data_IF_934901661211
#
_entry.id   IF_934901661211
#
_cell.length_a   1.000
_cell.length_b   1.000
_cell.length_c   1.000
_cell.angle_alpha   90.00
_cell.angle_beta   90.00
_cell.angle_gamma   90.00
#
_symmetry.space_group_name_H-M   'P 1'
#
loop_
_entity.id
_entity.type
_entity.pdbx_description
1 polymer ?
#
# COMPACT_ATOMS: atom_id res chain seq x y z
N UNK A 1 11.89 -54.71 -11.56
CA UNK A 1 10.42 -54.07 -11.33
C UNK A 1 10.66 -52.76 -10.22
N UNK A 2 9.45 -51.83 -10.16
CA UNK A 2 9.74 -50.56 -9.75
C UNK A 2 10.24 -49.75 -8.79
N UNK A 3 11.10 -48.53 -9.31
CA UNK A 3 11.90 -47.90 -8.19
C UNK A 3 10.57 -46.31 -7.66
N UNK A 4 10.48 -46.05 -6.24
CA UNK A 4 10.71 -44.90 -5.74
C UNK A 4 8.94 -44.61 -6.33
N UNK A 5 8.81 -44.37 -4.47
CA UNK A 5 7.54 -43.75 -4.04
C UNK A 5 8.50 -42.54 -3.65
N UNK A 6 6.89 -41.08 -3.52
CA UNK A 6 6.89 -40.09 -2.78
C UNK A 6 8.28 -38.80 -3.00
N UNK A 7 7.43 -37.57 -4.26
CA UNK A 7 8.25 -36.50 -4.15
C UNK A 7 7.07 -36.14 -4.73
N UNK A 8 5.40 -35.67 -4.47
CA UNK A 8 4.55 -34.92 -4.64
C UNK A 8 5.15 -33.38 -4.05
N UNK A 9 5.69 -32.96 -5.05
CA UNK A 9 5.79 -31.17 -5.26
C UNK A 9 4.47 -30.86 -6.10
N UNK A 10 3.49 -30.24 -5.44
CA UNK A 10 2.32 -29.42 -6.09
C UNK A 10 2.90 -28.08 -5.78
N UNK A 11 4.09 -27.03 -5.63
CA UNK A 11 4.11 -25.58 -4.99
C UNK A 11 4.17 -24.53 -6.61
N UNK A 12 3.52 -24.77 -7.40
CA UNK A 12 2.32 -23.75 -8.55
C UNK A 12 1.23 -23.23 -8.07
N UNK A 13 0.22 -23.88 -7.58
CA UNK A 13 -0.57 -23.55 -7.29
C UNK A 13 -1.51 -22.52 -6.33
N UNK A 14 -0.95 -21.60 -4.86
CA UNK A 14 -0.72 -20.96 -4.37
C UNK A 14 -0.95 -19.62 -4.80
N UNK A 15 -0.05 -19.06 -6.02
CA UNK A 15 0.11 -17.71 -5.98
C UNK A 15 -1.06 -17.33 -6.74
N UNK A 16 -1.76 -17.83 -7.62
CA UNK A 16 -2.96 -17.41 -8.21
C UNK A 16 -4.09 -17.53 -8.16
N UNK A 17 -4.03 -17.87 -6.88
CA UNK A 17 -5.52 -17.18 -5.52
C UNK A 17 -5.87 -16.07 -4.98
N UNK A 18 -4.22 -15.08 -5.11
CA UNK A 18 -4.94 -13.72 -4.23
C UNK A 18 -4.06 -13.19 -4.79
N UNK A 19 -3.44 -13.24 -6.05
CA UNK A 19 -2.84 -12.23 -6.67
C UNK A 19 -3.45 -11.61 -7.39
N UNK A 20 -5.03 -11.88 -8.24
CA UNK A 20 -5.80 -11.42 -8.79
C UNK A 20 -6.23 -10.13 -8.20
N UNK A 21 -5.21 -9.09 -9.35
CA UNK A 21 -5.39 -7.83 -8.98
C UNK A 21 -6.71 -7.50 -9.40
N UNK A 22 -7.99 -7.65 -9.82
CA UNK A 22 -9.50 -7.36 -9.50
C UNK A 22 -9.78 -7.47 -8.20
N UNK A 23 -9.56 -7.61 -7.30
CA UNK A 23 -9.72 -7.31 -5.89
C UNK A 23 -9.02 -6.56 -5.46
N UNK A 24 -8.12 -5.72 -5.83
CA UNK A 24 -7.84 -4.51 -5.51
C UNK A 24 -8.42 -3.29 -6.20
N UNK A 25 -7.93 -3.51 -7.60
CA UNK A 25 -9.29 -3.01 -8.94
C UNK A 25 -10.88 -2.59 -8.17
N UNK A 26 -11.86 -3.13 -7.59
CA UNK A 26 -12.46 -3.69 -7.22
C UNK A 26 -12.21 -2.16 -5.85
N UNK A 27 -11.66 -2.35 -5.22
CA UNK A 27 -11.80 -1.34 -4.18
C UNK A 27 -11.24 0.17 -4.58
N UNK A 28 -10.73 0.04 -5.35
CA UNK A 28 -10.55 1.41 -6.40
C UNK A 28 -11.36 1.85 -7.07
N UNK A 29 -11.83 1.01 -7.55
CA UNK A 29 -13.44 1.76 -7.87
C UNK A 29 -14.66 1.83 -6.85
N UNK A 30 -14.67 1.08 -5.94
CA UNK A 30 -15.18 1.34 -4.53
C UNK A 30 -15.10 2.70 -4.47
N UNK A 31 -14.13 3.57 -4.08
CA UNK A 31 -13.27 4.61 -3.32
C UNK A 31 -13.76 5.74 -4.22
N UNK A 32 -14.08 5.20 -5.76
CA UNK A 32 -14.44 6.34 -6.62
C UNK A 32 -15.87 6.34 -6.65
N UNK A 33 -16.72 5.82 -6.19
CA UNK A 33 -17.73 5.54 -6.45
C UNK A 33 -18.44 6.31 -5.23
N UNK A 34 -17.80 6.32 -3.98
CA UNK A 34 -17.79 7.32 -2.61
C UNK A 34 -17.53 8.50 -2.96
N UNK A 35 -16.13 8.79 -4.31
CA UNK A 35 -16.26 9.90 -3.88
C UNK A 35 -17.18 10.50 -5.15
N UNK A 36 -17.75 10.03 -5.95
CA UNK A 36 -18.57 10.44 -7.28
C UNK A 36 -19.88 10.81 -6.08
N UNK A 37 -20.71 10.07 -5.52
CA UNK A 37 -21.70 9.90 -4.58
C UNK A 37 -21.36 11.43 -3.77
N UNK A 38 -20.01 11.34 -3.14
CA UNK A 38 -19.76 13.08 -2.62
C UNK A 38 -20.03 13.88 -3.28
N UNK A 39 -20.19 14.01 -4.74
CA UNK A 39 -20.82 15.34 -5.64
C UNK A 39 -19.41 15.75 -6.22
N UNK A 40 -18.34 14.93 -6.78
CA UNK A 40 -17.36 15.12 -7.28
C UNK A 40 -17.34 14.59 -8.98
N UNK A 41 -17.37 15.25 -9.56
CA UNK A 41 -17.44 15.39 -10.75
C UNK A 41 -16.57 14.46 -11.30
N UNK A 42 -16.83 12.87 -12.48
CA UNK A 42 -15.92 12.24 -12.63
C UNK A 42 -14.84 12.64 -13.19
N UNK A 43 -14.58 13.30 -13.85
CA UNK A 43 -13.66 14.16 -14.85
C UNK A 43 -12.50 14.80 -13.47
N UNK A 44 -12.73 14.58 -12.51
CA UNK A 44 -11.78 14.98 -11.30
C UNK A 44 -11.13 13.75 -10.78
N UNK A 45 -11.89 13.27 -11.10
CA UNK A 45 -11.23 11.48 -10.45
C UNK A 45 -10.15 11.03 -11.14
N UNK A 46 -9.48 10.41 -11.11
CA UNK A 46 -8.36 9.96 -11.83
C UNK A 46 -7.96 8.29 -11.35
N UNK A 47 -7.91 7.17 -12.11
CA UNK A 47 -7.71 6.06 -11.87
C UNK A 47 -6.81 4.86 -12.41
N UNK A 48 -6.64 5.16 -13.87
CA UNK A 48 -5.99 4.55 -14.86
C UNK A 48 -4.62 5.06 -15.37
N UNK A 49 -5.27 6.38 -15.86
CA UNK A 49 -4.18 7.59 -16.52
C UNK A 49 -4.12 9.21 -16.03
N UNK A 50 -3.35 9.77 -15.97
CA UNK A 50 -3.18 10.87 -15.40
C UNK A 50 -2.70 11.23 -13.98
N UNK A 51 -1.83 9.67 -13.56
CA UNK A 51 -1.64 9.54 -12.46
C UNK A 51 -0.34 9.83 -11.64
N UNK A 52 0.44 10.26 -12.49
CA UNK A 52 2.03 11.25 -12.27
C UNK A 52 1.80 12.50 -11.82
N UNK A 53 2.34 12.31 -10.20
CA UNK A 53 2.78 13.43 -9.70
C UNK A 53 4.17 13.74 -9.56
N UNK A 54 4.47 15.13 -9.40
CA UNK A 54 6.01 15.36 -9.54
C UNK A 54 6.43 14.80 -7.71
N UNK A 55 7.31 14.19 -7.66
CA UNK A 55 7.99 13.87 -6.24
C UNK A 55 9.14 14.78 -6.26
N UNK A 56 9.59 14.88 -4.76
CA UNK A 56 10.84 15.89 -4.67
C UNK A 56 12.19 14.63 -4.33
N UNK A 57 12.44 13.52 -3.71
CA UNK A 57 13.24 12.97 -4.06
C UNK A 57 13.58 12.26 -5.53
N UNK A 58 12.17 11.85 -6.40
CA UNK A 58 12.38 11.48 -7.80
C UNK A 58 11.67 12.52 -8.18
N UNK A 59 11.83 12.36 -9.91
CA UNK A 59 11.02 13.28 -11.04
C UNK A 59 9.45 13.03 -10.65
N UNK A 60 9.18 11.99 -10.42
CA UNK A 60 7.72 12.14 -10.91
C UNK A 60 7.06 10.13 -9.64
N UNK A 61 5.78 10.08 -9.27
CA UNK A 61 5.38 8.78 -8.78
C UNK A 61 3.86 9.20 -9.10
N UNK A 62 4.05 7.79 -9.93
CA UNK A 62 2.54 7.22 -10.26
C UNK A 62 1.99 6.94 -9.17
N UNK A 63 0.65 7.16 -8.76
CA UNK A 63 -0.36 7.24 -7.93
C UNK A 63 -1.71 5.94 -8.28
N UNK A 64 -2.62 5.15 -7.37
CA UNK A 64 -3.36 4.42 -7.58
C UNK A 64 -4.59 5.06 -8.08
N UNK A 65 -5.17 6.25 -7.35
CA UNK A 65 -6.05 7.12 -7.56
C UNK A 65 -5.78 8.90 -7.12
N UNK A 66 -6.29 9.30 -7.95
CA UNK A 66 -6.10 10.70 -7.60
C UNK A 66 -7.08 11.73 -7.94
N UNK A 67 -7.25 12.99 -7.23
CA UNK A 67 -8.67 13.65 -7.49
C UNK A 67 -8.35 15.04 -7.40
N UNK A 68 -8.09 15.57 -8.84
CA UNK A 68 -7.65 16.86 -8.82
C UNK A 68 -8.98 18.11 -10.01
N UNK A 69 -9.11 19.32 -9.11
CA UNK A 69 -10.33 20.14 -9.54
C UNK A 69 -9.50 21.51 -9.77
N UNK A 70 -9.85 21.88 -10.50
CA UNK A 70 -9.08 23.33 -11.18
C UNK A 70 -7.09 23.12 -10.92
N UNK A 71 -6.87 22.40 -10.95
CA UNK A 71 -5.33 22.17 -10.73
C UNK A 71 -4.92 22.18 -9.43
N UNK A 72 -6.02 22.17 -8.40
CA UNK A 72 -5.93 22.13 -7.11
C UNK A 72 -5.56 19.72 -6.56
N UNK A 73 -4.72 19.63 -6.60
CA UNK A 73 -4.57 18.48 -6.00
C UNK A 73 -5.21 18.23 -4.87
N UNK A 74 -6.62 17.47 -4.81
CA UNK A 74 -7.37 17.20 -3.77
C UNK A 74 -6.77 15.75 -3.09
N UNK A 75 -6.92 15.00 -3.39
CA UNK A 75 -6.32 13.65 -3.13
C UNK A 75 -5.62 12.69 -3.44
N UNK A 76 -4.49 12.23 -3.03
CA UNK A 76 -3.84 11.27 -3.57
C UNK A 76 -3.99 9.70 -2.62
N UNK A 77 -4.48 8.73 -3.54
CA UNK A 77 -4.06 7.28 -2.46
C UNK A 77 -3.38 6.11 -3.24
N UNK A 78 -2.67 5.51 -2.32
CA UNK A 78 -1.99 4.50 -2.78
C UNK A 78 -2.60 3.35 -2.26
N UNK A 79 -2.93 1.76 -3.02
CA UNK A 79 -3.58 1.31 -2.34
C UNK A 79 -2.95 -0.28 -2.87
N UNK A 80 -2.75 -1.03 -1.41
CA UNK A 80 -1.90 -2.25 -1.54
C UNK A 80 -2.18 -3.12 -0.28
N UNK A 81 -1.67 -4.35 -1.01
CA UNK A 81 -2.34 -5.81 -0.78
C UNK A 81 -1.21 -6.58 -0.09
N UNK A 82 -1.39 -7.27 0.76
CA UNK A 82 -0.12 -8.65 1.10
C UNK A 82 -0.88 -9.54 1.74
N UNK A 83 -0.76 -10.93 1.20
CA UNK A 83 -0.51 -11.81 1.13
C UNK A 83 0.52 -12.68 1.93
N UNK A 84 0.15 -14.07 2.36
CA UNK A 84 1.54 -14.58 2.90
C UNK A 84 2.22 -15.38 1.28
N UNK A 85 3.44 -16.36 2.29
CA UNK A 85 4.02 -16.49 3.01
C UNK A 85 5.04 -15.56 4.14
N UNK A 86 5.59 -14.85 3.13
CA UNK A 86 6.66 -14.21 3.98
C UNK A 86 6.02 -12.55 4.20
N UNK A 87 5.14 -12.36 5.25
CA UNK A 87 5.11 -11.19 6.09
C UNK A 87 6.05 -10.50 6.66
N UNK A 88 7.02 -10.79 7.56
CA UNK A 88 7.62 -10.03 8.04
C UNK A 88 8.64 -9.15 6.79
N UNK A 89 9.43 -9.55 5.87
CA UNK A 89 9.71 -8.58 4.59
C UNK A 89 9.24 -8.32 3.95
N UNK A 90 7.64 -8.84 3.34
CA UNK A 90 6.82 -7.77 2.69
C UNK A 90 6.20 -6.43 3.94
N UNK A 91 6.18 -6.65 5.34
CA UNK A 91 6.02 -5.34 6.04
C UNK A 91 7.25 -4.63 6.34
N UNK A 92 8.35 -4.94 5.83
CA UNK A 92 9.39 -3.84 6.02
C UNK A 92 9.27 -2.95 4.68
N UNK A 93 9.24 -3.78 3.57
CA UNK A 93 8.98 -3.11 2.78
C UNK A 93 8.14 -2.42 2.32
N UNK A 94 7.17 -2.48 3.05
CA UNK A 94 5.39 -1.46 2.94
C UNK A 94 5.63 -0.48 3.77
N UNK A 95 6.04 -0.76 4.82
CA UNK A 95 6.52 0.55 5.80
C UNK A 95 7.47 1.61 4.95
N UNK A 96 8.57 0.61 4.41
CA UNK A 96 9.35 1.85 3.72
C UNK A 96 8.91 2.65 2.83
N UNK A 97 8.02 2.08 1.64
CA UNK A 97 7.53 2.43 0.91
C UNK A 97 6.28 3.60 1.40
N UNK A 98 5.58 3.09 2.39
CA UNK A 98 4.79 4.18 2.94
C UNK A 98 5.43 5.01 3.02
N UNK A 99 6.30 4.95 3.96
CA UNK A 99 7.12 6.26 4.64
C UNK A 99 7.15 7.12 3.14
N UNK A 100 7.83 6.63 2.46
CA UNK A 100 9.15 7.02 1.50
C UNK A 100 8.26 7.61 0.33
N UNK A 101 6.72 7.03 0.38
CA UNK A 101 5.63 7.89 -0.57
C UNK A 101 5.26 8.95 0.21
N UNK A 102 4.90 9.12 1.61
CA UNK A 102 4.52 10.31 2.59
C UNK A 102 5.11 11.49 2.26
N UNK A 103 6.54 10.91 2.49
CA UNK A 103 7.71 12.20 2.71
C UNK A 103 8.09 12.81 0.98
N UNK A 104 7.86 11.86 0.67
CA UNK A 104 8.22 12.55 -0.87
C UNK A 104 6.82 13.52 -1.72
N UNK A 105 5.97 13.12 -1.31
CA UNK A 105 4.84 14.43 -2.03
C UNK A 105 4.40 15.06 -0.83
N UNK A 106 4.73 15.39 0.49
CA UNK A 106 5.06 16.34 1.76
C UNK A 106 5.76 17.46 1.23
N UNK A 107 7.16 16.52 0.75
CA UNK A 107 8.47 17.51 0.54
C UNK A 107 8.20 18.27 -0.55
N UNK A 108 7.67 17.12 -1.59
CA UNK A 108 7.36 18.16 -3.23
C UNK A 108 6.52 19.44 -2.75
N UNK A 109 5.24 18.93 -2.10
CA UNK A 109 4.29 20.20 -1.80
C UNK A 109 4.42 21.48 -0.94
N UNK A 110 5.51 21.22 -0.20
CA UNK A 110 5.58 22.50 0.90
C UNK A 110 6.86 22.85 -0.22
N UNK A 111 7.55 22.03 -0.96
CA UNK A 111 8.55 22.90 -2.06
C UNK A 111 7.73 23.96 -2.80
N UNK A 112 6.52 23.57 -3.06
CA UNK A 112 5.45 23.97 -3.90
C UNK A 112 5.41 24.00 -5.18
N UNK A 113 5.78 22.62 -5.23
CA UNK A 113 5.59 22.12 -6.66
C UNK A 113 4.12 21.65 -6.99
N UNK A 114 3.08 21.92 -6.78
CA UNK A 114 1.95 21.78 -6.79
C UNK A 114 1.08 22.91 -6.89
N UNK A 115 1.83 24.08 -6.59
CA UNK A 115 1.58 25.79 -6.66
C UNK A 115 1.04 25.79 -5.27
N UNK A 116 0.39 26.91 -5.23
CA UNK A 116 -0.37 27.68 -4.13
C UNK A 116 -1.95 26.95 -3.96
N UNK A 117 -1.79 26.02 -2.94
CA UNK A 117 -2.71 25.60 -2.53
C UNK A 117 -3.14 24.80 -1.03
N UNK A 118 -4.39 24.66 -0.39
CA UNK A 118 -4.23 23.73 0.58
C UNK A 118 -3.59 22.34 0.47
N UNK A 119 -3.02 22.12 1.63
CA UNK A 119 -2.37 20.48 1.77
C UNK A 119 -3.57 19.23 1.26
N UNK A 120 -3.12 18.67 0.43
CA UNK A 120 -3.58 17.35 -0.16
C UNK A 120 -4.49 16.42 1.23
N UNK A 121 -5.48 15.57 1.00
CA UNK A 121 -5.36 14.38 1.70
C UNK A 121 -4.48 13.19 1.16
N UNK A 122 -3.91 12.92 1.50
CA UNK A 122 -2.47 11.64 1.53
C UNK A 122 -3.33 10.29 2.10
N UNK A 123 -3.63 9.66 1.25
CA UNK A 123 -4.13 8.21 2.08
C UNK A 123 -3.35 7.06 1.28
N UNK A 124 -3.68 5.89 2.42
CA UNK A 124 -2.90 4.52 1.83
C UNK A 124 -3.85 3.84 2.42
N UNK A 125 -4.45 3.20 1.52
CA UNK A 125 -4.61 1.62 1.70
C UNK A 125 -4.16 0.54 1.66
N UNK A 126 -4.63 -0.37 2.92
CA UNK A 126 -3.65 -1.76 3.09
C UNK A 126 -4.85 -2.57 3.42
N UNK A 127 -5.10 -3.62 2.03
CA UNK A 127 -5.71 -4.86 2.50
C UNK A 127 -4.62 -6.03 2.97
N UNK A 128 -4.62 -6.64 4.29
CA UNK A 128 -3.65 -7.56 4.69
C UNK A 128 -4.84 -8.90 4.71
N UNK A 129 -4.06 -10.30 4.55
CA UNK A 129 -4.65 -11.69 4.51
C UNK A 129 -5.00 -11.72 6.11
N UNK A 130 -6.05 -12.11 6.11
CA UNK A 130 -6.60 -12.76 7.92
C UNK A 130 -6.17 -13.82 7.79
N UNK A 131 -5.18 -14.11 8.52
CA UNK A 131 -4.43 -15.80 8.83
C UNK A 131 -3.89 -15.48 10.45
N UNK A 132 -3.90 -16.96 10.70
CA UNK A 132 -2.90 -17.22 12.24
C UNK A 132 -1.83 -16.54 12.51
N UNK A 133 -0.85 -16.32 10.99
CA UNK A 133 0.47 -15.52 11.09
C UNK A 133 0.47 -14.24 11.50
N UNK A 134 -0.37 -13.62 10.79
CA UNK A 134 -0.37 -12.59 11.18
C UNK A 134 -1.24 -11.57 12.38
N UNK A 135 -1.13 -12.52 13.02
CA UNK A 135 -1.87 -12.50 14.62
C UNK A 135 -1.04 -12.87 15.72
N UNK A 136 0.05 -13.10 14.96
CA UNK A 136 1.47 -13.79 15.90
C UNK A 136 2.30 -13.01 16.51
N UNK A 137 2.24 -12.78 17.51
CA UNK A 137 3.69 -11.77 17.83
C UNK A 137 5.07 -12.09 17.51
N UNK A 138 5.62 -11.15 17.29
CA UNK A 138 7.34 -11.29 16.26
C UNK A 138 8.44 -10.73 17.60
N UNK A 139 9.19 -11.78 17.98
CA UNK A 139 10.26 -12.00 18.53
C UNK A 139 11.44 -10.92 17.80
N UNK A 140 12.09 -10.01 18.68
CA UNK A 140 12.58 -8.87 17.92
C UNK A 140 14.49 -9.46 18.63
N UNK A 141 15.58 -8.99 17.99
CA UNK A 141 16.79 -8.90 18.22
C UNK A 141 17.51 -7.73 19.02
N UNK A 142 17.77 -7.66 20.01
CA UNK A 142 18.32 -6.46 20.88
C UNK A 142 19.63 -6.76 20.85
N UNK A 143 20.42 -6.73 19.77
CA UNK A 143 22.05 -7.07 20.43
C UNK A 143 22.99 -5.92 20.63
N UNK A 144 22.19 -4.78 20.53
CA UNK A 144 23.10 -3.68 21.08
C UNK A 144 22.23 -2.34 21.62
N UNK A 145 20.87 -2.25 21.35
CA UNK A 145 19.82 -1.51 22.01
C UNK A 145 17.88 -2.12 22.31
N UNK A 146 17.72 -1.69 23.35
CA UNK A 146 16.22 -1.94 23.80
C UNK A 146 15.25 -1.96 22.76
N UNK A 147 14.24 -2.64 22.10
CA UNK A 147 13.25 -1.81 21.22
C UNK A 147 12.12 -1.45 22.35
N UNK A 148 11.74 -0.49 21.79
CA UNK A 148 10.25 -0.07 22.13
C UNK A 148 9.25 -1.19 22.73
N UNK A 149 9.16 -0.82 24.34
CA UNK A 149 8.50 -1.65 24.87
C UNK A 149 6.64 -1.92 24.21
N UNK A 150 6.32 -0.63 23.86
CA UNK A 150 5.04 -0.90 22.92
C UNK A 150 5.03 -1.60 21.86
N UNK A 151 6.09 -2.27 21.11
CA UNK A 151 6.20 -2.97 20.00
C UNK A 151 6.92 -4.63 20.06
N UNK A 152 6.68 -4.35 21.63
CA UNK A 152 6.96 -6.35 21.93
C UNK A 152 6.44 -7.16 21.87
N UNK A 153 6.28 -8.10 21.29
CA UNK A 153 5.24 -9.22 21.41
C UNK A 153 3.91 -8.47 19.84
N UNK A 154 3.90 -7.78 19.77
CA UNK A 154 3.32 -6.81 18.62
C UNK A 154 3.12 -7.71 17.66
N UNK A 155 1.84 -8.24 17.06
CA UNK A 155 1.16 -9.19 15.62
C UNK A 155 1.87 -7.64 14.59
N UNK A 156 1.95 -8.86 13.29
CA UNK A 156 1.69 -7.91 12.03
C UNK A 156 1.12 -6.95 11.56
N UNK A 157 -0.37 -8.02 11.79
CA UNK A 157 -1.97 -6.54 12.08
C UNK A 157 -2.02 -5.68 12.58
N UNK A 158 -1.20 -5.45 13.69
CA UNK A 158 -1.68 -4.55 15.39
C UNK A 158 0.12 -3.39 15.06
N UNK A 159 0.63 -3.76 13.72
CA UNK A 159 1.29 -3.04 13.36
C UNK A 159 1.46 -2.39 12.38
N UNK A 160 0.78 -2.08 11.37
CA UNK A 160 -0.72 -1.09 10.89
C UNK A 160 -1.44 -0.64 11.05
#
# INVERSE_FOLDING_TARGET
MQHQIDSGRPDAGSRGAATGGSQMTQLEDLLRDVLLESGLDESHIFTRTGLELPGYFRPEKRWDLLVVVDKCLLLVVEFKSQVGPSFGNNFNNRVEEAIGSAEDIWKAFHDGRFGLQPAPFVGYFFLLEDCPRVHEGIAFGEPHFSVDPALRGVSYAKRY
#
